data_IF_416928829555
#
_entry.id   IF_416928829555
#
_cell.length_a   1.000
_cell.length_b   1.000
_cell.length_c   1.000
_cell.angle_alpha   90.00
_cell.angle_beta   90.00
_cell.angle_gamma   90.00
#
_symmetry.space_group_name_H-M   'P 1'
#
loop_
_entity.id
_entity.type
_entity.pdbx_description
1 polymer ?
#
# COMPACT_ATOMS: atom_id res chain seq x y z
N UNK A 1 -21.14 -13.46 20.33
CA UNK A 1 -20.27 -12.15 19.55
C UNK A 1 -19.59 -11.09 20.61
N UNK A 2 -18.82 -11.12 20.49
CA UNK A 2 -17.68 -10.05 21.43
C UNK A 2 -17.43 -8.53 20.10
N UNK A 3 -17.45 -7.44 21.30
CA UNK A 3 -16.73 -6.42 20.45
C UNK A 3 -15.14 -5.89 20.89
N UNK A 4 -14.74 -5.98 19.57
CA UNK A 4 -13.31 -5.09 20.20
C UNK A 4 -13.32 -4.10 19.84
N UNK A 5 -12.30 -2.90 20.86
CA UNK A 5 -12.33 -1.70 20.55
C UNK A 5 -10.39 -1.69 20.62
N UNK A 6 -9.58 -0.96 19.46
CA UNK A 6 -8.73 -0.78 20.03
C UNK A 6 -7.67 0.21 19.50
N UNK A 7 -7.00 0.66 19.86
CA UNK A 7 -6.51 2.33 19.44
C UNK A 7 -4.70 2.33 18.59
N UNK A 8 -4.94 2.86 17.33
CA UNK A 8 -4.26 2.89 16.02
C UNK A 8 -4.12 3.78 15.86
N UNK A 9 -2.36 4.09 15.47
CA UNK A 9 -2.35 5.38 14.35
C UNK A 9 -3.25 6.06 13.44
N UNK A 10 -3.62 6.57 13.14
CA UNK A 10 -4.69 6.89 11.72
C UNK A 10 -3.95 6.20 10.67
N UNK A 11 -2.73 6.57 10.27
CA UNK A 11 -2.36 6.14 9.29
C UNK A 11 -2.03 4.91 9.15
N UNK A 12 -2.63 4.21 10.24
CA UNK A 12 -2.63 2.65 9.87
C UNK A 12 -3.55 2.09 10.08
N UNK A 13 -4.47 2.71 10.37
CA UNK A 13 -6.10 2.54 10.01
C UNK A 13 -6.49 2.93 8.43
N UNK A 14 -5.76 4.07 7.81
CA UNK A 14 -6.26 4.41 6.45
C UNK A 14 -5.81 2.80 5.22
N UNK A 15 -4.23 2.84 5.66
CA UNK A 15 -3.36 1.56 4.98
C UNK A 15 -4.76 0.51 5.26
N UNK A 16 -5.23 0.23 5.96
CA UNK A 16 -5.80 -0.99 6.39
C UNK A 16 -7.57 -1.22 5.99
N UNK A 17 -7.71 0.53 5.81
CA UNK A 17 -8.77 0.98 4.98
C UNK A 17 -8.52 0.25 3.70
N UNK A 18 -7.15 0.77 2.85
CA UNK A 18 -7.59 1.17 1.14
C UNK A 18 -7.05 -0.61 1.03
N UNK A 19 -6.14 -1.62 1.87
CA UNK A 19 -6.33 -2.82 1.42
C UNK A 19 -7.15 -3.47 1.33
N UNK A 20 -8.38 -3.34 2.44
CA UNK A 20 -10.00 -3.81 2.55
C UNK A 20 -10.84 -3.48 1.21
N UNK A 21 -10.64 -2.22 1.10
CA UNK A 21 -11.21 -1.47 -0.28
C UNK A 21 -10.87 -2.58 -1.39
N UNK A 22 -9.82 -2.13 -1.56
CA UNK A 22 -8.70 -2.83 -2.75
C UNK A 22 -9.65 -4.40 -3.02
N UNK A 23 -10.43 -5.32 -2.15
CA UNK A 23 -10.46 -6.55 -2.36
C UNK A 23 -12.22 -6.79 -2.09
N UNK A 24 -12.71 -4.97 -2.11
CA UNK A 24 -14.28 -5.32 -2.14
C UNK A 24 -14.60 -5.38 -0.89
N UNK A 25 -14.13 -5.57 0.47
CA UNK A 25 -14.64 -5.69 2.12
C UNK A 25 -14.58 -5.22 2.48
N UNK A 26 -15.61 -5.19 3.56
CA UNK A 26 -15.85 -3.94 4.74
C UNK A 26 -14.42 -4.14 5.31
N UNK A 27 -14.31 -2.83 6.23
CA UNK A 27 -13.34 -2.94 7.62
C UNK A 27 -13.20 -4.08 8.43
N UNK A 28 -14.07 -4.35 9.00
CA UNK A 28 -14.28 -5.05 9.91
C UNK A 28 -14.25 -6.32 9.33
N UNK A 29 -14.99 -7.04 8.05
CA UNK A 29 -14.82 -8.51 7.81
C UNK A 29 -13.04 -8.64 7.63
N UNK A 30 -12.22 -7.49 7.04
CA UNK A 30 -11.00 -7.92 6.79
C UNK A 30 -10.38 -7.95 7.89
N UNK A 31 -10.58 -7.06 9.36
CA UNK A 31 -9.66 -7.25 10.12
C UNK A 31 -10.24 -8.68 11.12
N UNK A 32 -11.16 -9.07 11.12
CA UNK A 32 -11.88 -10.43 11.52
C UNK A 32 -11.09 -11.43 10.89
N UNK A 33 -10.65 -11.45 9.30
CA UNK A 33 -10.23 -12.57 8.63
C UNK A 33 -8.62 -12.46 9.10
N UNK A 34 -8.39 -11.36 8.85
CA UNK A 34 -6.68 -11.22 9.62
C UNK A 34 -6.35 -11.71 11.24
N UNK A 35 -7.33 -11.53 11.65
CA UNK A 35 -7.25 -12.32 13.46
C UNK A 35 -7.46 -13.75 12.90
N UNK A 36 -8.27 -13.85 12.36
CA UNK A 36 -9.04 -15.83 12.04
C UNK A 36 -7.52 -16.15 11.60
N UNK A 37 -6.41 -15.60 10.26
CA UNK A 37 -5.45 -16.06 9.88
C UNK A 37 -4.36 -15.84 10.98
N UNK A 38 -3.90 -15.30 11.93
CA UNK A 38 -3.22 -15.02 13.22
C UNK A 38 -3.06 -15.86 13.40
N UNK A 39 -4.23 -16.49 14.45
CA UNK A 39 -4.84 -17.74 15.49
C UNK A 39 -4.93 -18.82 15.06
N UNK A 40 -5.06 -18.82 13.67
CA UNK A 40 -5.36 -20.75 13.27
C UNK A 40 -4.00 -21.18 13.39
N UNK A 41 -4.08 -22.20 14.34
CA UNK A 41 -2.83 -23.15 14.02
C UNK A 41 -2.86 -24.07 13.37
N UNK A 42 -3.59 -24.35 12.51
CA UNK A 42 -3.28 -25.36 10.78
C UNK A 42 -2.60 -24.42 9.70
N UNK A 43 -2.65 -22.90 9.91
CA UNK A 43 -1.88 -22.51 8.99
C UNK A 43 -0.15 -21.81 9.66
N UNK A 44 0.22 -23.08 10.45
CA UNK A 44 1.34 -22.48 11.38
C UNK A 44 2.74 -23.06 10.65
N UNK A 45 3.17 -23.80 9.67
CA UNK A 45 4.87 -24.01 9.18
C UNK A 45 5.23 -22.82 8.02
N UNK A 46 6.26 -22.12 8.35
CA UNK A 46 6.71 -20.87 7.77
C UNK A 46 6.48 -19.35 7.31
N UNK A 47 6.95 -18.89 8.12
CA UNK A 47 6.70 -17.33 8.60
C UNK A 47 6.41 -16.16 7.27
N UNK A 48 7.07 -16.49 6.08
CA UNK A 48 7.09 -15.19 5.24
C UNK A 48 6.98 -15.74 4.09
N UNK A 49 6.88 -17.26 3.67
CA UNK A 49 6.06 -17.92 2.67
C UNK A 49 4.62 -17.66 3.21
N UNK A 50 4.16 -18.10 4.14
CA UNK A 50 2.57 -18.01 4.66
C UNK A 50 2.43 -16.67 4.53
N UNK A 51 2.76 -15.38 5.47
CA UNK A 51 2.31 -14.33 5.02
C UNK A 51 1.95 -13.92 3.68
N UNK A 52 2.33 -14.12 2.38
CA UNK A 52 1.82 -14.20 1.38
C UNK A 52 0.90 -14.68 0.86
N UNK A 53 0.75 -16.69 1.46
CA UNK A 53 -0.02 -17.37 1.45
C UNK A 53 -1.65 -16.60 2.11
N UNK A 54 -1.30 -16.73 3.39
CA UNK A 54 -2.21 -16.25 4.21
C UNK A 54 -3.10 -14.90 3.80
N UNK A 55 -2.23 -14.29 3.17
CA UNK A 55 -2.75 -12.68 2.49
C UNK A 55 -3.40 -13.55 0.75
N UNK A 56 -2.91 -14.07 0.41
CA UNK A 56 -3.27 -14.65 -1.31
C UNK A 56 -4.35 -15.23 -0.75
N UNK A 57 -4.75 -16.20 0.29
CA UNK A 57 -6.33 -16.68 0.58
C UNK A 57 -7.25 -16.13 1.13
N UNK A 58 -7.10 -14.77 1.15
CA UNK A 58 -7.97 -13.92 1.89
C UNK A 58 -8.17 -12.60 1.02
N UNK A 59 -7.69 -12.44 -0.02
CA UNK A 59 -7.67 -12.05 -1.22
C UNK A 59 -6.59 -10.55 -1.37
N UNK A 60 -5.84 -10.72 -0.17
CA UNK A 60 -5.16 -9.89 0.16
C UNK A 60 -3.91 -9.19 -0.38
N UNK A 61 -3.10 -10.23 -1.43
CA UNK A 61 -2.36 -10.06 -1.82
C UNK A 61 -2.79 -9.15 -3.09
N UNK A 62 -2.73 -8.19 -3.41
CA UNK A 62 -2.35 -7.17 -4.87
C UNK A 62 -0.82 -7.74 -5.35
N UNK A 63 -0.79 -9.10 -6.21
CA UNK A 63 -0.13 -9.81 -7.18
C UNK A 63 -0.45 -8.51 -8.16
N UNK A 64 1.06 -8.18 -8.50
CA UNK A 64 1.51 -7.15 -9.23
C UNK A 64 0.73 -7.30 -10.78
N UNK A 65 -0.07 -6.94 -11.36
CA UNK A 65 -0.87 -7.60 -12.28
C UNK A 65 -0.67 -7.74 -13.50
N UNK A 66 0.71 -6.63 -13.72
CA UNK A 66 1.33 -6.25 -14.95
C UNK A 66 3.14 -6.16 -14.38
N UNK A 67 3.80 -7.39 -15.54
CA UNK A 67 5.48 -6.89 -15.90
C UNK A 67 5.44 -5.67 -15.94
N UNK A 68 6.08 -4.99 -14.84
CA UNK A 68 6.32 -3.69 -15.46
C UNK A 68 7.51 -3.32 -16.06
N UNK A 69 7.20 -3.19 -17.69
CA UNK A 69 8.23 -3.86 -18.66
C UNK A 69 9.04 -1.72 -18.18
N UNK A 70 10.63 -2.18 -18.29
CA UNK A 70 10.90 -0.86 -18.35
C UNK A 70 11.02 0.00 -19.48
N UNK A 71 10.96 1.34 -19.43
CA UNK A 71 10.66 2.15 -20.84
C UNK A 71 12.05 2.16 -21.09
N UNK A 72 11.95 2.37 -22.80
CA UNK A 72 13.15 2.78 -23.28
C UNK A 72 13.52 3.64 -23.32
N UNK A 73 14.68 3.75 -23.39
CA UNK A 73 15.92 4.45 -22.87
C UNK A 73 15.46 6.12 -23.64
N UNK A 74 14.97 5.88 -24.39
CA UNK A 74 14.39 7.22 -25.68
C UNK A 74 12.96 7.70 -24.54
N UNK A 75 12.37 6.97 -24.34
CA UNK A 75 10.90 7.32 -23.48
C UNK A 75 11.40 7.65 -22.34
N UNK A 76 11.98 7.36 -21.54
CA UNK A 76 12.66 8.08 -20.22
C UNK A 76 13.26 9.58 -20.31
N UNK A 77 14.33 9.69 -21.70
CA UNK A 77 14.84 10.91 -21.22
C UNK A 77 13.72 11.99 -22.05
N UNK A 78 13.15 11.36 -22.84
CA UNK A 78 11.48 12.38 -23.24
C UNK A 78 10.95 12.98 -22.21
N UNK A 79 10.78 12.15 -21.67
CA UNK A 79 9.89 12.07 -20.15
C UNK A 79 10.73 13.48 -19.66
N UNK A 80 12.14 12.99 -18.92
CA UNK A 80 12.84 13.64 -18.39
C UNK A 80 13.12 14.91 -18.59
N UNK A 81 13.02 15.01 -20.12
CA UNK A 81 13.62 16.75 -20.23
C UNK A 81 12.12 17.65 -20.99
N UNK A 82 10.82 16.75 -21.04
CA UNK A 82 9.54 17.40 -20.58
C UNK A 82 8.93 18.01 -19.04
N UNK A 83 9.67 17.05 -18.12
CA UNK A 83 9.73 17.46 -16.51
C UNK A 83 10.62 18.23 -16.32
N UNK A 84 11.82 18.28 -16.78
CA UNK A 84 12.55 19.85 -16.75
C UNK A 84 12.32 20.93 -17.04
N UNK A 85 11.00 21.45 -17.63
CA UNK A 85 10.62 22.81 -18.29
C UNK A 85 9.78 23.23 -17.60
N UNK A 86 9.87 22.98 -15.62
CA UNK A 86 8.74 23.51 -15.36
C UNK A 86 9.47 24.55 -14.39
N UNK A 87 8.85 25.56 -13.28
CA UNK A 87 9.41 25.98 -12.50
C UNK A 87 10.22 24.93 -11.63
N UNK A 88 11.73 24.96 -11.41
CA UNK A 88 12.37 24.28 -10.02
C UNK A 88 11.67 24.26 -9.18
N UNK A 89 11.51 23.02 -8.09
CA UNK A 89 11.21 23.04 -6.80
C UNK A 89 12.10 24.50 -5.79
N UNK A 90 13.77 24.32 -6.34
CA UNK A 90 14.15 25.45 -5.55
C UNK A 90 13.40 26.18 -5.37
N UNK A 91 13.84 26.97 -6.69
CA UNK A 91 12.53 28.63 -6.93
C UNK A 91 11.53 28.57 -6.25
N UNK A 92 10.50 27.68 -5.81
CA UNK A 92 9.36 27.74 -4.94
C UNK A 92 9.69 27.51 -3.75
N UNK A 93 10.20 26.77 -3.10
CA UNK A 93 11.12 26.93 -1.87
C UNK A 93 11.71 28.08 -1.58
N UNK A 94 12.61 28.88 -2.32
CA UNK A 94 13.23 30.00 -1.75
C UNK A 94 12.36 30.77 -1.60
N UNK A 95 11.22 31.33 -2.88
CA UNK A 95 9.94 31.87 -3.16
C UNK A 95 9.13 32.26 -1.21
N UNK A 96 8.81 30.80 -1.37
CA UNK A 96 8.39 30.89 0.31
C UNK A 96 9.18 30.99 1.34
N UNK A 97 10.10 30.71 1.32
CA UNK A 97 11.31 31.06 2.76
C UNK A 97 11.18 32.70 2.95
N UNK A 98 11.20 33.35 1.54
CA UNK A 98 11.31 34.69 1.62
C UNK A 98 9.83 34.97 1.99
N UNK A 99 8.94 34.97 1.60
CA UNK A 99 7.28 35.46 2.61
C UNK A 99 6.92 35.41 3.49
N UNK A 100 7.35 34.09 4.74
CA UNK A 100 7.27 33.59 5.87
C UNK A 100 8.36 34.97 6.67
#
# INVERSE_FOLDING_TARGET
MAQVSWRADDDLVERVRRAATSQGKSLNEFITRVLEAAVNPELASDELTRIRERLARVDLVVLPTETRVRPPREAFERAREAAGKGTPLSDLVSKDRERG
#
